data_IF_455123339943
#
_entry.id   IF_455123339943
#
_cell.length_a   1.000
_cell.length_b   1.000
_cell.length_c   1.000
_cell.angle_alpha   90.00
_cell.angle_beta   90.00
_cell.angle_gamma   90.00
#
_symmetry.space_group_name_H-M   'P 1'
#
loop_
_entity.id
_entity.type
_entity.pdbx_description
1 polymer ?
#
# COMPACT_ATOMS: atom_id res chain seq x y z
N UNK A 1 16.65 26.53 -10.21
CA UNK A 1 15.53 27.06 -11.24
C UNK A 1 14.97 26.19 -11.45
N UNK A 2 13.37 26.81 -11.59
CA UNK A 2 11.89 25.83 -11.49
C UNK A 2 12.07 25.50 -12.83
N UNK A 3 11.65 24.01 -12.88
CA UNK A 3 11.33 23.75 -13.72
C UNK A 3 9.98 23.16 -13.88
N UNK A 4 9.16 23.68 -15.58
CA UNK A 4 7.70 23.89 -15.44
C UNK A 4 7.35 22.84 -16.79
N UNK A 5 6.75 21.68 -16.83
CA UNK A 5 6.00 20.87 -17.74
C UNK A 5 4.69 21.30 -18.11
N UNK A 6 4.59 22.32 -19.32
CA UNK A 6 3.29 22.91 -19.80
C UNK A 6 3.04 23.51 -18.20
N UNK A 7 1.88 22.86 -17.66
CA UNK A 7 0.87 23.41 -16.34
C UNK A 7 1.34 23.45 -15.40
N UNK A 8 2.28 22.23 -15.40
CA UNK A 8 3.06 21.25 -14.14
C UNK A 8 4.10 22.18 -13.76
N UNK A 9 4.06 22.57 -12.35
CA UNK A 9 5.15 23.55 -11.64
C UNK A 9 6.23 21.93 -11.32
N UNK A 10 7.18 21.69 -11.36
CA UNK A 10 7.69 20.64 -10.91
C UNK A 10 8.70 21.07 -9.66
N UNK A 11 8.50 20.49 -8.31
CA UNK A 11 8.69 21.29 -7.36
C UNK A 11 10.34 20.10 -6.86
N UNK A 12 9.96 18.93 -6.16
CA UNK A 12 11.22 18.45 -6.39
C UNK A 12 11.17 16.68 -6.63
N UNK A 13 11.84 16.22 -6.25
CA UNK A 13 12.43 14.77 -7.21
C UNK A 13 11.86 13.96 -5.75
N UNK A 14 11.14 13.11 -6.65
CA UNK A 14 10.40 11.78 -5.30
C UNK A 14 11.28 10.71 -5.24
N UNK A 15 12.15 10.69 -6.84
CA UNK A 15 12.86 9.33 -7.11
C UNK A 15 13.46 9.37 -8.44
N UNK A 16 14.62 8.81 -8.74
CA UNK A 16 15.17 8.69 -9.93
C UNK A 16 15.60 6.80 -10.04
N UNK A 17 14.97 6.21 -11.29
CA UNK A 17 15.65 5.11 -11.85
C UNK A 17 15.86 5.46 -13.12
N UNK A 18 16.38 3.35 -13.55
CA UNK A 18 17.06 3.65 -15.12
C UNK A 18 16.40 3.91 -16.21
N UNK A 19 14.75 4.30 -16.15
CA UNK A 19 13.87 4.66 -17.09
C UNK A 19 13.22 6.22 -16.79
N UNK A 20 14.00 7.25 -15.52
CA UNK A 20 13.59 8.47 -15.61
C UNK A 20 13.75 8.78 -14.50
N UNK A 21 13.11 10.15 -14.11
CA UNK A 21 13.18 10.90 -12.79
C UNK A 21 11.66 11.01 -12.43
N UNK A 22 10.96 10.59 -10.85
CA UNK A 22 9.98 11.25 -10.94
C UNK A 22 9.57 12.84 -10.12
N UNK A 23 9.30 13.08 -9.92
CA UNK A 23 9.08 14.67 -9.70
C UNK A 23 7.65 14.89 -8.89
N UNK A 24 7.67 15.21 -7.73
CA UNK A 24 6.40 16.18 -7.03
C UNK A 24 5.98 17.16 -7.79
N UNK A 25 4.87 17.55 -8.40
CA UNK A 25 4.84 18.85 -9.18
C UNK A 25 3.27 19.03 -8.65
N UNK A 26 3.06 20.56 -9.16
CA UNK A 26 1.65 21.13 -8.78
C UNK A 26 0.80 21.43 -10.20
N UNK A 27 -0.33 21.53 -10.07
CA UNK A 27 -1.27 21.39 -11.31
C UNK A 27 -1.37 22.81 -11.96
N UNK A 28 -1.20 23.69 -12.04
CA UNK A 28 -1.49 24.74 -12.14
C UNK A 28 -2.68 25.10 -12.88
N UNK A 29 -3.77 24.68 -13.13
CA UNK A 29 -5.07 25.07 -13.74
C UNK A 29 -5.82 24.68 -11.95
N UNK A 30 -5.84 23.46 -10.39
CA UNK A 30 -6.71 23.56 -9.66
C UNK A 30 -5.76 23.32 -8.52
N UNK A 31 -4.48 23.36 -8.70
CA UNK A 31 -3.57 23.49 -7.39
C UNK A 31 -3.11 22.41 -7.03
N UNK A 32 -3.41 21.05 -7.42
CA UNK A 32 -3.51 20.14 -6.89
C UNK A 32 -2.01 19.31 -7.33
N UNK A 33 -1.61 18.61 -6.14
CA UNK A 33 -0.47 17.84 -6.37
C UNK A 33 -0.46 16.90 -6.80
N UNK A 34 0.65 16.65 -7.81
CA UNK A 34 0.56 15.05 -8.59
C UNK A 34 2.11 14.63 -8.58
N UNK A 35 2.34 13.69 -9.07
CA UNK A 35 3.71 13.17 -9.39
C UNK A 35 3.73 13.32 -10.73
N UNK A 36 4.95 13.79 -11.97
CA UNK A 36 5.31 13.78 -12.93
C UNK A 36 6.26 12.76 -13.21
N UNK A 37 6.49 11.66 -14.04
CA UNK A 37 7.37 11.25 -14.14
C UNK A 37 8.01 11.58 -15.74
N UNK A 38 8.93 12.04 -15.57
CA UNK A 38 9.93 12.11 -16.91
C UNK A 38 10.74 11.37 -17.06
N UNK A 39 11.18 10.68 -18.47
CA UNK A 39 11.24 9.40 -19.33
C UNK A 39 12.82 10.49 -20.38
N UNK A 40 13.31 10.09 -19.88
CA UNK A 40 14.99 10.73 -21.12
C UNK A 40 15.48 9.97 -21.72
N UNK A 41 14.31 9.30 -23.07
CA UNK A 41 14.60 8.68 -23.81
C UNK A 41 16.47 8.75 -24.63
N UNK A 42 17.26 7.48 -24.99
CA UNK A 42 18.36 7.86 -25.33
C UNK A 42 18.44 6.99 -26.44
N UNK A 43 19.00 7.43 -27.88
CA UNK A 43 18.79 7.17 -29.03
C UNK A 43 18.71 8.10 -30.09
N UNK A 44 18.82 7.57 -31.62
CA UNK A 44 18.81 8.20 -32.69
C UNK A 44 17.34 8.61 -33.06
N UNK A 45 17.45 9.22 -34.31
CA UNK A 45 15.69 10.06 -34.10
C UNK A 45 14.98 8.94 -34.96
N UNK A 46 15.15 7.68 -35.73
CA UNK A 46 13.84 6.81 -35.98
C UNK A 46 13.99 5.85 -34.48
N UNK A 47 15.01 5.73 -33.53
CA UNK A 47 14.49 4.79 -32.51
C UNK A 47 13.23 5.54 -31.58
N UNK A 48 13.89 6.98 -31.27
CA UNK A 48 13.34 8.55 -30.41
C UNK A 48 11.81 8.13 -30.74
N UNK A 49 11.44 8.13 -32.20
CA UNK A 49 9.92 7.93 -32.50
C UNK A 49 8.90 6.90 -32.50
N UNK A 50 10.29 5.35 -32.33
CA UNK A 50 8.99 4.60 -32.45
C UNK A 50 9.04 4.11 -30.56
N UNK A 51 9.33 5.19 -29.89
CA UNK A 51 9.78 4.63 -28.42
C UNK A 51 8.65 5.49 -27.60
N UNK A 52 8.57 6.75 -28.28
CA UNK A 52 7.31 7.69 -28.27
C UNK A 52 5.93 7.32 -28.65
N UNK A 53 6.12 6.33 -29.54
CA UNK A 53 4.43 6.14 -30.00
C UNK A 53 4.32 4.64 -29.17
N UNK A 54 4.79 3.70 -28.60
CA UNK A 54 4.85 2.77 -27.71
C UNK A 54 4.63 3.24 -26.17
N UNK A 55 5.52 4.27 -25.84
CA UNK A 55 5.02 5.10 -24.37
C UNK A 55 3.60 5.91 -24.38
N UNK A 56 3.07 6.36 -25.34
CA UNK A 56 2.33 6.83 -26.00
C UNK A 56 0.87 5.87 -25.48
N UNK A 57 1.23 4.59 -26.71
CA UNK A 57 0.13 3.74 -26.55
C UNK A 57 -0.03 2.88 -25.19
N UNK A 58 0.89 2.38 -24.52
CA UNK A 58 1.31 1.90 -23.08
C UNK A 58 0.04 2.82 -22.15
N UNK A 59 0.53 4.38 -21.99
CA UNK A 59 0.06 5.07 -21.33
C UNK A 59 -1.44 5.28 -21.38
N UNK A 60 -1.87 5.42 -22.77
CA UNK A 60 -3.26 5.14 -22.87
C UNK A 60 -3.79 3.93 -22.48
N UNK A 61 -3.41 2.91 -22.39
CA UNK A 61 -3.28 1.65 -22.18
C UNK A 61 -4.17 1.73 -20.40
N UNK A 62 -2.70 2.10 -19.60
CA UNK A 62 -2.51 2.62 -18.47
C UNK A 62 -3.73 3.07 -17.74
N UNK A 63 -3.94 4.16 -18.42
CA UNK A 63 -4.82 5.40 -18.13
C UNK A 63 -6.57 5.05 -17.92
N UNK A 64 -6.83 3.85 -18.67
CA UNK A 64 -8.20 3.03 -18.61
C UNK A 64 -8.15 2.02 -17.56
N UNK A 65 -7.27 2.19 -16.50
CA UNK A 65 -7.29 0.87 -15.50
C UNK A 65 -7.70 2.01 -14.43
N UNK A 66 -8.73 1.56 -13.90
CA UNK A 66 -9.78 2.09 -12.64
C UNK A 66 -9.77 1.64 -11.40
N UNK A 67 -8.69 1.18 -10.26
CA UNK A 67 -8.82 0.35 -9.58
C UNK A 67 -7.98 1.21 -8.42
N UNK A 68 -8.71 1.08 -6.81
CA UNK A 68 -8.02 1.53 -5.89
C UNK A 68 -6.92 1.52 -5.91
N UNK A 69 -6.31 0.59 -5.75
CA UNK A 69 -5.03 -0.19 -5.73
C UNK A 69 -3.92 0.36 -7.28
N UNK A 70 -4.27 1.43 -7.79
CA UNK A 70 -3.62 1.91 -9.00
C UNK A 70 -3.91 3.85 -9.18
N UNK A 71 -2.40 4.04 -8.98
CA UNK A 71 -2.67 5.65 -9.52
C UNK A 71 -3.48 5.98 -10.56
N UNK A 72 -4.37 6.69 -10.21
CA UNK A 72 -4.83 7.58 -11.27
C UNK A 72 -3.88 8.42 -12.04
N UNK A 73 -3.88 7.98 -13.74
CA UNK A 73 -3.38 9.17 -14.63
C UNK A 73 -4.26 10.20 -15.18
N UNK A 74 -3.64 11.23 -15.21
CA UNK A 74 -4.31 12.46 -15.48
C UNK A 74 -3.77 13.16 -16.81
N UNK A 75 -2.62 12.95 -17.12
CA UNK A 75 -2.10 12.99 -18.02
C UNK A 75 -0.67 12.51 -18.95
N UNK A 76 -0.57 12.70 -20.17
CA UNK A 76 0.71 12.23 -20.61
C UNK A 76 1.17 12.59 -21.78
N UNK A 77 2.17 12.48 -22.38
CA UNK A 77 2.61 13.24 -23.58
C UNK A 77 4.12 13.92 -23.77
N UNK A 78 4.41 14.07 -24.54
CA UNK A 78 6.11 14.52 -25.18
C UNK A 78 5.56 16.09 -24.98
N UNK A 79 6.69 16.97 -24.54
CA UNK A 79 7.32 18.56 -24.98
C UNK A 79 8.64 18.35 -24.72
N UNK A 80 9.18 18.74 -25.52
CA UNK A 80 11.10 19.49 -26.16
C UNK A 80 11.36 17.80 -25.82
N UNK A 81 11.08 16.89 -26.51
CA UNK A 81 11.49 15.67 -26.77
C UNK A 81 11.75 14.54 -25.41
N UNK A 82 11.26 15.22 -24.56
CA UNK A 82 10.80 14.35 -23.27
C UNK A 82 9.55 13.97 -22.95
N UNK A 83 9.33 12.56 -22.75
CA UNK A 83 8.42 12.31 -22.80
C UNK A 83 7.62 11.61 -21.08
N UNK A 84 6.38 12.15 -20.86
CA UNK A 84 5.83 12.74 -19.40
C UNK A 84 4.62 11.65 -19.50
N UNK A 85 4.18 11.09 -18.19
CA UNK A 85 3.23 10.73 -17.61
C UNK A 85 3.14 11.27 -16.37
N UNK A 86 2.10 12.06 -15.64
CA UNK A 86 1.32 13.06 -15.08
C UNK A 86 0.37 12.11 -14.46
N UNK A 87 0.60 11.78 -13.17
CA UNK A 87 -0.26 11.16 -11.86
C UNK A 87 -0.49 11.46 -10.75
N UNK A 88 -2.10 10.53 -9.55
CA UNK A 88 -1.70 11.01 -8.25
C UNK A 88 -0.33 10.78 -7.71
N UNK A 89 -0.12 11.23 -7.01
CA UNK A 89 0.77 11.55 -6.18
C UNK A 89 0.31 10.79 -4.80
N UNK A 90 0.89 9.46 -5.04
CA UNK A 90 0.54 8.74 -3.93
C UNK A 90 1.30 9.01 -2.27
N UNK A 91 0.69 9.28 -1.40
CA UNK A 91 1.15 9.32 0.01
C UNK A 91 2.03 8.25 0.34
N UNK A 92 2.93 7.98 1.05
CA UNK A 92 3.51 6.52 1.78
C UNK A 92 5.04 6.18 1.55
N UNK A 93 5.09 5.20 1.63
CA UNK A 93 6.38 4.61 1.47
C UNK A 93 6.40 3.01 0.59
N UNK A 94 7.88 3.44 -0.40
CA UNK A 94 7.76 2.24 -0.72
C UNK A 94 7.86 1.08 0.17
N UNK A 95 7.59 0.05 -0.50
CA UNK A 95 7.69 -1.87 -0.01
C UNK A 95 9.17 -1.56 0.49
N UNK A 96 9.97 -1.26 -0.72
CA UNK A 96 11.60 -1.67 -0.42
C UNK A 96 12.08 -1.12 0.97
N UNK A 97 11.39 0.57 0.99
CA UNK A 97 12.20 0.87 2.37
C UNK A 97 11.12 0.48 4.15
N UNK A 98 9.95 -0.15 3.50
CA UNK A 98 9.01 -1.02 4.44
C UNK A 98 10.55 -1.84 5.20
N UNK A 99 10.80 -2.53 3.90
CA UNK A 99 11.82 -3.76 4.00
C UNK A 99 13.09 -3.47 4.90
N UNK A 100 13.44 -2.38 4.42
CA UNK A 100 15.36 -2.22 4.91
C UNK A 100 14.38 -1.73 6.48
N UNK A 101 12.98 -0.68 6.97
CA UNK A 101 13.18 -0.74 8.30
C UNK A 101 12.59 -2.06 9.30
N UNK A 102 12.30 -3.03 8.68
CA UNK A 102 11.64 -3.89 9.54
C UNK A 102 13.35 -4.88 9.90
N UNK A 103 13.76 -5.07 8.75
CA UNK A 103 15.14 -5.63 8.89
C UNK A 103 15.60 -7.03 9.16
N UNK A 104 13.96 -8.24 9.36
CA UNK A 104 13.72 -9.69 9.05
C UNK A 104 12.78 -10.20 8.43
N UNK A 105 12.12 -9.07 8.02
CA UNK A 105 10.52 -9.42 6.41
C UNK A 105 9.07 -9.16 7.88
N UNK A 106 8.10 -9.04 7.33
CA UNK A 106 6.98 -8.54 7.75
C UNK A 106 6.63 -10.20 7.79
N UNK A 107 5.17 -10.22 9.16
CA UNK A 107 4.62 -11.06 9.84
C UNK A 107 3.86 -11.99 7.96
N UNK A 108 3.18 -13.08 8.77
CA UNK A 108 3.30 -13.94 7.81
C UNK A 108 1.48 -13.04 6.75
N UNK A 109 0.57 -12.61 8.43
CA UNK A 109 -0.19 -11.97 7.89
C UNK A 109 -0.36 -10.56 7.10
N UNK A 110 0.79 -9.85 7.44
CA UNK A 110 1.06 -8.59 6.56
C UNK A 110 1.20 -8.88 5.23
N UNK A 111 2.34 -10.19 5.32
CA UNK A 111 2.93 -10.59 3.69
C UNK A 111 1.81 -10.70 2.83
N UNK A 112 0.82 -11.70 3.26
CA UNK A 112 -0.22 -12.08 2.68
C UNK A 112 -1.13 -11.04 2.68
N UNK A 113 -1.44 -10.30 3.28
CA UNK A 113 -1.91 -8.98 3.21
C UNK A 113 -1.42 -8.40 1.75
N UNK A 114 -0.28 -8.20 1.56
CA UNK A 114 0.29 -6.85 0.87
C UNK A 114 0.56 -7.76 -0.58
N UNK A 115 0.51 -9.07 -0.81
CA UNK A 115 0.48 -9.85 -1.94
C UNK A 115 -0.73 -9.85 -2.58
N UNK A 116 -1.64 -9.85 -1.61
CA UNK A 116 -3.39 -9.99 -1.92
C UNK A 116 -3.70 -8.84 -2.57
N UNK A 117 -3.26 -7.64 -1.87
CA UNK A 117 -3.59 -6.67 -2.62
C UNK A 117 -2.99 -6.16 -3.74
N UNK A 118 -1.73 -7.01 -4.46
CA UNK A 118 -1.24 -6.59 -5.43
C UNK A 118 -1.73 -7.79 -6.35
N UNK A 119 -1.94 -9.07 -5.42
CA UNK A 119 -2.99 -9.67 -6.48
C UNK A 119 -4.25 -9.57 -7.24
N UNK A 120 -4.64 -8.58 -6.50
CA UNK A 120 -6.30 -7.58 -6.65
C UNK A 120 -5.79 -6.92 -8.03
N UNK A 121 -4.77 -5.95 -7.69
CA UNK A 121 -4.51 -4.71 -8.89
C UNK A 121 -4.18 -5.96 -10.17
N UNK A 122 -3.79 -6.56 -10.14
CA UNK A 122 -2.55 -7.54 -11.39
C UNK A 122 -4.04 -8.26 -11.92
N UNK A 123 -5.01 -8.48 -10.67
CA UNK A 123 -6.19 -9.51 -11.57
C UNK A 123 -7.47 -8.66 -12.45
N UNK A 124 -7.19 -7.09 -12.00
CA UNK A 124 -7.80 -6.44 -12.82
C UNK A 124 -6.99 -5.71 -13.91
N UNK A 125 -5.88 -5.30 -13.67
CA UNK A 125 -4.92 -5.25 -14.95
C UNK A 125 -5.14 -5.98 -16.35
N UNK A 126 -4.57 -7.91 -15.93
CA UNK A 126 -4.78 -8.46 -16.66
C UNK A 126 -6.33 -8.52 -17.33
N UNK A 127 -7.19 -8.24 -16.45
CA UNK A 127 -8.73 -8.59 -17.17
C UNK A 127 -8.57 -7.57 -18.17
N UNK A 128 -7.69 -6.47 -18.30
CA UNK A 128 -7.80 -5.62 -19.49
C UNK A 128 -7.04 -5.88 -20.36
N UNK A 129 -5.82 -6.50 -20.63
CA UNK A 129 -4.90 -7.53 -21.23
C UNK A 129 -4.03 -6.67 -21.05
N UNK A 130 -3.51 -5.71 -19.66
CA UNK A 130 -2.29 -5.23 -19.38
C UNK A 130 -1.30 -5.94 -18.36
N UNK A 131 -0.31 -5.85 -18.65
CA UNK A 131 0.80 -6.53 -17.79
C UNK A 131 1.73 -5.84 -17.50
N UNK A 132 2.04 -5.80 -16.02
CA UNK A 132 2.90 -4.84 -15.00
C UNK A 132 4.36 -4.87 -15.64
N UNK A 133 4.98 -6.30 -15.99
CA UNK A 133 6.03 -6.56 -16.33
C UNK A 133 7.55 -6.20 -15.34
N UNK A 134 7.25 -4.87 -14.74
CA UNK A 134 8.42 -4.65 -13.45
C UNK A 134 8.09 -4.79 -12.47
N UNK A 135 7.58 -5.80 -11.88
CA UNK A 135 7.19 -6.15 -10.55
C UNK A 135 7.98 -5.85 -9.03
N UNK A 136 8.07 -5.06 -8.64
CA UNK A 136 9.36 -4.82 -7.49
C UNK A 136 8.63 -4.38 -5.99
N UNK A 137 9.15 -4.40 -5.18
CA UNK A 137 9.35 -3.43 -4.04
C UNK A 137 9.21 -2.27 -4.30
N UNK A 138 9.90 -1.57 -4.81
CA UNK A 138 10.11 -0.25 -4.99
C UNK A 138 8.81 0.47 -6.32
N UNK A 139 8.23 -0.51 -6.71
CA UNK A 139 7.21 -0.26 -7.32
C UNK A 139 5.77 -0.37 -6.87
N UNK A 140 6.14 -0.52 -5.53
CA UNK A 140 4.56 -1.28 -4.10
C UNK A 140 4.19 0.37 -3.14
N UNK A 141 3.34 1.23 -3.28
CA UNK A 141 3.64 2.34 -2.24
C UNK A 141 2.66 1.33 -0.86
N UNK A 142 2.82 1.33 0.06
CA UNK A 142 2.25 1.47 1.34
C UNK A 142 1.80 2.64 1.98
N UNK A 143 0.47 3.53 1.71
CA UNK A 143 -0.34 4.53 2.14
C UNK A 143 0.02 4.70 3.78
N UNK A 144 0.09 5.45 4.41
CA UNK A 144 -0.55 5.58 5.95
C UNK A 144 -2.01 5.28 6.03
N UNK A 145 -3.11 4.84 5.08
CA UNK A 145 -3.78 3.82 5.87
C UNK A 145 -3.77 2.54 5.84
N UNK A 146 -2.54 2.23 5.19
CA UNK A 146 -2.46 0.61 5.26
C UNK A 146 -2.38 -0.10 3.84
N UNK A 147 -3.40 1.04 2.61
CA UNK A 147 -3.50 0.74 1.37
C UNK A 147 -2.25 0.52 0.76
N UNK A 148 -2.74 -0.60 0.00
CA UNK A 148 -1.47 -0.95 -1.15
C UNK A 148 -1.62 -0.56 -2.36
N UNK A 149 -0.85 0.73 -3.27
CA UNK A 149 -0.65 0.91 -4.49
C UNK A 149 0.14 0.46 -5.15
N UNK A 150 0.09 -0.06 -6.22
CA UNK A 150 0.89 -0.62 -7.51
C UNK A 150 1.12 0.42 -8.64
N UNK A 151 2.62 0.79 -8.33
CA UNK A 151 3.06 2.03 -9.61
C UNK A 151 3.49 1.95 -10.62
N UNK A 152 3.66 2.41 -12.04
CA UNK A 152 4.28 1.79 -12.69
C UNK A 152 4.19 0.67 -13.73
N UNK A 153 2.45 0.83 -14.09
CA UNK A 153 2.07 -0.77 -15.09
C UNK A 153 2.47 0.02 -16.47
N UNK A 154 2.68 -1.12 -16.88
CA UNK A 154 2.59 -1.10 -18.66
C UNK A 154 4.19 0.14 -18.87
N UNK A 155 4.66 0.72 -18.41
CA UNK A 155 5.49 1.99 -19.08
C UNK A 155 7.36 1.32 -19.27
N UNK A 156 7.12 0.27 -18.58
CA UNK A 156 8.44 -0.48 -18.84
C UNK A 156 8.22 -0.98 -20.59
N UNK A 157 7.18 -1.60 -21.21
CA UNK A 157 6.82 -2.17 -21.78
C UNK A 157 7.16 -1.59 -23.29
N UNK A 158 7.33 0.04 -22.95
CA UNK A 158 7.71 1.07 -24.00
C UNK A 158 8.91 1.18 -24.31
N UNK A 159 9.80 0.30 -23.53
CA UNK A 159 11.26 0.15 -23.19
C UNK A 159 11.46 -1.20 -23.79
N UNK A 160 11.14 -1.95 -23.44
CA UNK A 160 11.52 -3.24 -24.28
C UNK A 160 11.57 -3.51 -25.14
N UNK A 161 13.30 -4.35 -25.33
CA UNK A 161 13.61 -4.69 -27.04
C UNK A 161 12.88 -5.06 -28.45
N UNK A 162 13.32 -5.02 -29.36
CA UNK A 162 12.53 -5.86 -30.34
C UNK A 162 12.35 -6.94 -30.44
N UNK A 163 11.25 -7.54 -30.76
CA UNK A 163 10.49 -8.77 -30.85
C UNK A 163 11.56 -9.81 -31.64
N UNK A 164 12.45 -10.89 -30.84
CA UNK A 164 13.80 -11.24 -31.43
C UNK A 164 15.02 -10.64 -30.58
N UNK A 165 15.30 -9.87 -30.11
CA UNK A 165 16.66 -9.19 -28.94
C UNK A 165 16.15 -8.94 -27.74
N UNK A 166 17.33 -10.35 -27.07
CA UNK A 166 17.68 -10.05 -25.69
C UNK A 166 17.54 -8.93 -25.23
N UNK A 167 17.01 -9.08 -23.94
CA UNK A 167 17.30 -7.73 -22.78
C UNK A 167 18.14 -7.55 -22.25
N UNK A 168 19.74 -8.59 -22.39
CA UNK A 168 21.03 -8.46 -22.19
C UNK A 168 22.19 -8.14 -23.13
N UNK A 169 21.37 -7.72 -24.54
CA UNK A 169 22.12 -6.83 -26.14
C UNK A 169 22.00 -5.47 -26.02
N UNK A 170 20.66 -5.00 -25.02
CA UNK A 170 20.11 -3.55 -25.43
C UNK A 170 20.58 -3.28 -23.87
N UNK A 171 21.75 -1.91 -23.72
CA UNK A 171 21.94 -1.38 -23.18
C UNK A 171 21.73 -0.64 -21.66
N UNK A 172 20.50 -1.13 -21.50
CA UNK A 172 19.56 -0.46 -20.32
C UNK A 172 18.81 -1.52 -19.31
N UNK A 173 19.65 -2.69 -19.26
CA UNK A 173 19.19 -3.65 -17.99
C UNK A 173 20.07 -3.30 -17.10
N UNK A 174 19.20 -2.07 -16.30
CA UNK A 174 18.89 -1.44 -14.68
C UNK A 174 19.25 -2.97 -13.61
N UNK A 175 20.70 -3.03 -12.96
CA UNK A 175 20.85 -4.26 -12.18
C UNK A 175 19.37 -4.55 -11.26
N UNK A 176 19.25 -4.18 -10.88
CA UNK A 176 18.07 -4.12 -10.00
C UNK A 176 16.53 -4.36 -10.00
N UNK A 177 16.52 -4.83 -11.38
CA UNK A 177 15.19 -5.23 -12.36
C UNK A 177 14.94 -6.72 -12.36
N UNK A 178 16.61 -7.29 -12.26
CA UNK A 178 16.83 -8.12 -12.41
C UNK A 178 16.45 -9.45 -11.50
N UNK A 179 16.77 -8.85 -10.17
CA UNK A 179 16.12 -9.94 -8.72
C UNK A 179 14.75 -10.30 -8.75
N UNK A 180 13.85 -9.28 -9.55
CA UNK A 180 12.75 -9.96 -9.81
C UNK A 180 11.82 -10.33 -11.25
N UNK A 181 12.93 -10.64 -12.14
CA UNK A 181 12.30 -11.21 -13.31
C UNK A 181 12.13 -12.34 -13.80
N UNK A 182 10.91 -12.76 -14.15
CA UNK A 182 10.56 -13.89 -14.48
C UNK A 182 11.24 -14.55 -15.72
N UNK A 183 11.62 -15.71 -15.98
CA UNK A 183 12.41 -16.90 -16.59
C UNK A 183 12.55 -16.14 -18.33
N UNK A 184 11.12 -16.05 -18.53
CA UNK A 184 10.69 -15.72 -19.75
C UNK A 184 10.42 -14.62 -20.75
N UNK A 185 10.64 -13.55 -19.49
CA UNK A 185 10.56 -12.04 -19.79
C UNK A 185 12.04 -11.65 -20.36
N UNK A 186 13.16 -12.80 -20.09
CA UNK A 186 14.72 -12.37 -20.76
C UNK A 186 14.80 -12.79 -22.06
N UNK A 187 13.91 -13.54 -22.73
CA UNK A 187 13.80 -13.68 -23.92
C UNK A 187 13.02 -12.99 -24.60
N UNK A 188 12.06 -12.23 -23.73
CA UNK A 188 11.34 -11.38 -24.63
C UNK A 188 9.66 -12.16 -24.68
N UNK A 189 9.16 -12.93 -23.83
CA UNK A 189 7.77 -13.36 -24.09
C UNK A 189 7.05 -13.26 -22.50
N UNK A 190 7.15 -11.45 -22.21
CA UNK A 190 6.43 -11.50 -21.15
C UNK A 190 4.42 -11.87 -21.06
N UNK A 191 4.28 -12.12 -20.07
CA UNK A 191 2.74 -12.68 -20.35
C UNK A 191 2.50 -12.65 -18.72
N UNK A 192 0.75 -12.25 -18.93
CA UNK A 192 0.51 -12.59 -17.30
C UNK A 192 1.10 -13.23 -15.93
N UNK A 193 1.44 -14.48 -16.34
CA UNK A 193 2.23 -14.97 -15.39
C UNK A 193 3.64 -15.02 -15.11
N UNK A 194 3.98 -14.37 -16.23
CA UNK A 194 5.34 -13.37 -15.46
C UNK A 194 5.63 -12.46 -14.41
N UNK A 195 4.04 -11.51 -14.04
CA UNK A 195 3.85 -10.69 -13.25
C UNK A 195 3.63 -11.44 -12.15
N UNK A 196 3.00 -12.86 -11.95
CA UNK A 196 2.70 -13.98 -11.21
C UNK A 196 4.17 -14.22 -10.33
N UNK A 197 4.96 -14.45 -11.13
CA UNK A 197 6.38 -14.76 -10.75
C UNK A 197 6.66 -13.84 -10.25
N UNK A 198 6.88 -12.76 -10.68
CA UNK A 198 7.76 -11.35 -9.77
C UNK A 198 6.97 -11.26 -8.44
N UNK A 199 5.98 -11.42 -8.33
CA UNK A 199 4.81 -11.85 -6.71
C UNK A 199 5.22 -12.44 -6.20
N UNK A 200 5.83 -13.81 -6.46
CA UNK A 200 6.24 -14.59 -6.04
C UNK A 200 7.31 -14.55 -5.59
N UNK A 201 8.64 -13.98 -5.91
CA UNK A 201 9.57 -13.06 -5.85
C UNK A 201 9.57 -12.37 -4.35
N UNK A 202 8.41 -11.31 -4.86
CA UNK A 202 8.09 -10.45 -3.60
C UNK A 202 7.57 -10.78 -2.69
N UNK A 203 6.59 -11.68 -2.62
CA UNK A 203 6.18 -12.48 -1.58
C UNK A 203 7.24 -13.07 -0.76
N UNK A 204 8.08 -14.00 -1.83
CA UNK A 204 9.18 -14.40 -0.67
C UNK A 204 10.02 -13.72 0.00
N UNK A 205 10.47 -12.59 -0.80
CA UNK A 205 11.21 -11.52 0.06
C UNK A 205 10.37 -10.82 1.47
N UNK A 206 8.77 -10.91 1.17
CA UNK A 206 8.02 -10.08 2.43
C UNK A 206 8.31 -11.26 3.51
N UNK A 207 8.49 -12.32 3.48
CA UNK A 207 8.38 -13.38 4.45
C UNK A 207 10.01 -13.59 4.58
N UNK A 208 11.18 -13.67 3.73
CA UNK A 208 12.56 -14.53 4.29
C UNK A 208 13.54 -13.22 4.70
N UNK A 209 12.60 -11.44 4.25
CA UNK A 209 13.50 -10.03 4.18
C UNK A 209 14.41 -9.96 3.30
N UNK A 210 14.40 -10.80 2.52
CA UNK A 210 15.65 -11.04 1.47
C UNK A 210 15.40 -11.98 -0.02
N UNK A 211 15.17 -11.46 -1.21
CA UNK A 211 14.62 -12.24 -2.06
C UNK A 211 15.68 -13.06 -2.55
N UNK A 212 14.79 -14.17 -3.47
CA UNK A 212 14.91 -16.10 -3.67
C UNK A 212 16.75 -16.13 -3.93
N UNK A 213 17.15 -14.95 -5.02
CA UNK A 213 18.09 -14.58 -5.70
C UNK A 213 19.15 -13.38 -5.47
N UNK A 214 20.43 -13.83 -5.08
CA UNK A 214 20.70 -12.47 -5.04
C UNK A 214 22.23 -12.08 -5.58
N UNK A 215 22.41 -12.53 -6.52
CA UNK A 215 24.00 -12.93 -7.22
C UNK A 215 24.37 -11.70 -7.96
N UNK A 216 25.20 -11.13 -7.49
CA UNK A 216 25.77 -9.56 -8.33
C UNK A 216 26.10 -9.51 -9.21
N UNK A 217 26.37 -10.97 -10.50
CA UNK A 217 26.24 -10.62 -11.98
C UNK A 217 24.78 -11.04 -12.37
N UNK A 218 24.54 -10.13 -12.88
CA UNK A 218 23.06 -10.16 -13.79
C UNK A 218 22.81 -11.33 -14.52
N UNK A 219 24.19 -12.28 -15.28
CA UNK A 219 24.22 -13.03 -15.80
C UNK A 219 23.71 -14.58 -14.97
N UNK A 220 24.27 -14.31 -13.68
CA UNK A 220 23.91 -15.54 -12.68
C UNK A 220 22.81 -15.51 -12.23
N UNK A 221 22.49 -14.23 -11.90
CA UNK A 221 20.84 -13.88 -11.80
C UNK A 221 19.79 -14.74 -12.21
N UNK A 222 19.92 -14.17 -13.56
CA UNK A 222 19.64 -14.27 -14.89
C UNK A 222 19.18 -16.09 -14.60
N UNK A 223 20.45 -16.78 -14.79
CA UNK A 223 20.99 -18.51 -14.66
C UNK A 223 20.45 -18.73 -13.34
N UNK A 224 19.90 -18.30 -12.08
CA UNK A 224 19.39 -18.58 -11.08
C UNK A 224 17.91 -18.40 -11.06
N UNK A 225 17.13 -17.45 -11.60
CA UNK A 225 16.21 -17.59 -12.11
C UNK A 225 15.29 -18.19 -13.49
N UNK A 226 16.34 -18.59 -14.13
CA UNK A 226 15.79 -19.84 -14.91
C UNK A 226 16.09 -21.07 -15.10
N UNK A 227 17.11 -21.60 -14.32
CA UNK A 227 17.72 -22.82 -14.15
C UNK A 227 17.76 -23.51 -12.73
N UNK A 228 18.24 -22.82 -11.66
CA UNK A 228 18.30 -23.21 -10.35
C UNK A 228 16.87 -23.54 -9.60
N UNK A 229 16.43 -24.39 -8.46
CA UNK A 229 15.85 -24.26 -7.62
C UNK A 229 15.75 -22.99 -6.93
N UNK A 230 14.34 -22.68 -6.33
CA UNK A 230 14.14 -21.93 -5.34
C UNK A 230 14.94 -22.27 -3.95
N UNK A 231 15.58 -21.61 -3.18
CA UNK A 231 15.90 -21.89 -2.00
C UNK A 231 14.89 -21.87 -0.86
N UNK A 232 14.55 -23.46 -0.33
CA UNK A 232 13.69 -23.52 0.13
C UNK A 232 12.97 -22.18 1.95
N UNK A 233 12.18 -21.58 1.60
CA UNK A 233 11.84 -20.15 2.93
C UNK A 233 12.41 -20.71 4.03
N UNK A 234 12.02 -21.91 4.35
CA UNK A 234 12.23 -22.53 5.81
C UNK A 234 13.50 -22.50 6.41
N UNK A 235 14.72 -22.45 5.41
CA UNK A 235 15.91 -22.04 5.73
C UNK A 235 16.27 -20.61 6.17
N UNK A 236 15.67 -19.95 5.81
CA UNK A 236 15.34 -18.56 6.20
C UNK A 236 14.49 -17.85 7.39
N UNK A 237 12.98 -18.62 7.24
CA UNK A 237 12.48 -18.40 8.11
C UNK A 237 11.31 -19.37 8.75
N UNK A 238 11.69 -19.40 9.63
CA UNK A 238 10.49 -20.27 10.29
C UNK A 238 9.10 -20.22 10.75
N UNK A 239 8.04 -21.35 10.76
CA UNK A 239 6.66 -20.59 11.22
C UNK A 239 5.80 -20.17 9.59
N UNK A 240 6.46 -20.14 8.69
CA UNK A 240 5.74 -20.08 7.76
C UNK A 240 4.68 -21.09 7.00
N UNK A 241 3.21 -21.00 6.99
CA UNK A 241 2.73 -22.12 6.92
C UNK A 241 2.59 -22.85 5.80
N UNK A 242 2.41 -24.45 5.82
CA UNK A 242 2.76 -24.98 4.63
C UNK A 242 2.21 -24.76 3.05
N UNK A 243 0.80 -24.16 3.22
CA UNK A 243 0.08 -23.91 2.19
C UNK A 243 0.64 -22.68 1.58
N UNK A 244 1.22 -21.92 2.40
CA UNK A 244 1.46 -20.17 1.92
C UNK A 244 3.12 -20.41 1.06
N UNK A 245 3.70 -21.39 1.96
CA UNK A 245 5.22 -21.95 1.46
C UNK A 245 4.98 -22.82 -0.08
N UNK A 246 4.01 -23.77 0.07
CA UNK A 246 3.67 -24.26 -1.55
C UNK A 246 3.27 -22.95 -2.45
N UNK A 247 2.22 -22.72 -2.07
CA UNK A 247 1.94 -21.02 -3.19
C UNK A 247 3.41 -20.63 -3.62
N UNK A 248 4.03 -20.06 -2.86
CA UNK A 248 5.08 -19.40 -2.97
C UNK A 248 6.20 -20.03 -4.19
N UNK A 249 6.70 -21.44 -3.92
CA UNK A 249 7.13 -21.92 -4.82
C UNK A 249 6.38 -22.37 -6.33
N UNK A 250 4.81 -22.26 -6.32
CA UNK A 250 4.28 -22.24 -7.31
C UNK A 250 4.24 -21.19 -8.12
N UNK A 251 4.16 -20.31 -7.45
CA UNK A 251 4.35 -18.81 -8.13
C UNK A 251 5.64 -18.82 -8.74
N UNK A 252 6.88 -19.28 -8.55
CA UNK A 252 8.16 -19.10 -8.53
C UNK A 252 8.74 -20.72 -9.35
N UNK A 253 7.84 -21.14 -10.25
CA UNK A 253 7.63 -22.07 -11.01
C UNK A 253 8.60 -21.34 -12.58
N UNK A 254 9.27 -22.60 -13.20
CA UNK A 254 9.95 -21.73 -14.23
C UNK A 254 9.45 -21.74 -15.57
N UNK A 255 8.50 -22.72 -15.55
CA UNK A 255 7.50 -22.78 -16.75
C UNK A 255 6.48 -21.73 -16.26
N UNK A 256 5.92 -20.93 -16.99
CA UNK A 256 4.67 -19.99 -16.71
C UNK A 256 3.92 -21.39 -16.28
N UNK A 257 3.72 -22.29 -17.07
CA UNK A 257 2.00 -23.12 -17.58
C UNK A 257 2.19 -24.03 -15.79
N UNK A 258 2.76 -23.55 -15.13
CA UNK A 258 2.85 -24.69 -13.84
C UNK A 258 2.82 -23.65 -12.65
N UNK A 259 2.62 -22.53 -12.88
CA UNK A 259 2.08 -21.50 -11.79
C UNK A 259 0.92 -21.49 -11.57
N UNK A 260 0.24 -20.29 -10.69
CA UNK A 260 -1.44 -20.51 -10.45
C UNK A 260 -1.86 -19.87 -11.94
N UNK A 261 -3.17 -20.37 -11.97
CA UNK A 261 -3.93 -20.00 -13.64
C UNK A 261 -4.16 -18.60 -13.80
N UNK A 262 -4.55 -17.76 -12.62
CA UNK A 262 -4.48 -16.24 -12.52
C UNK A 262 -4.21 -15.60 -11.33
N UNK A 263 -3.81 -14.52 -11.40
CA UNK A 263 -3.86 -13.09 -10.60
C UNK A 263 -5.31 -13.30 -9.40
N UNK A 264 -5.82 -13.83 -10.00
CA UNK A 264 -7.72 -14.32 -8.89
C UNK A 264 -7.59 -15.17 -8.10
N UNK A 265 -6.65 -16.15 -8.78
CA UNK A 265 -7.02 -17.45 -8.45
C UNK A 265 -5.92 -17.42 -7.01
N UNK A 266 -4.16 -16.48 -7.20
CA UNK A 266 -3.18 -15.84 -6.44
C UNK A 266 -4.26 -15.31 -4.76
N UNK A 267 -4.61 -13.82 -5.57
CA UNK A 267 -5.85 -13.44 -4.07
C UNK A 267 -6.60 -14.39 -3.44
N UNK A 268 -7.33 -15.55 -3.65
CA UNK A 268 -8.39 -16.02 -2.90
C UNK A 268 -7.34 -17.15 -2.30
N UNK A 269 -6.78 -17.85 -2.95
CA UNK A 269 -5.23 -18.50 -2.33
C UNK A 269 -5.12 -18.22 -0.83
N UNK A 270 -4.56 -16.42 -0.88
CA UNK A 270 -3.93 -16.06 0.02
C UNK A 270 -4.60 -15.50 0.99
N UNK A 271 -6.60 -15.55 0.75
CA UNK A 271 -6.97 -15.12 1.57
C UNK A 271 -7.13 -15.93 3.16
N UNK A 272 -6.32 -17.22 3.18
CA UNK A 272 -6.89 -17.89 4.18
C UNK A 272 -5.70 -17.55 5.40
N UNK A 273 -4.27 -16.49 4.57
CA UNK A 273 -3.34 -15.59 5.02
C UNK A 273 -3.04 -14.96 5.67
N UNK A 274 -4.11 -13.92 4.26
CA UNK A 274 -4.14 -12.67 4.96
C UNK A 274 -5.51 -12.70 5.25
N UNK A 275 -5.51 -12.31 6.80
CA UNK A 275 -6.68 -12.48 7.29
C UNK A 275 -7.22 -10.87 6.83
N UNK A 276 -8.16 -10.88 6.04
CA UNK A 276 -8.96 -9.79 6.04
C UNK A 276 -8.95 -8.56 7.25
N UNK A 277 -8.65 -7.60 6.45
CA UNK A 277 -8.99 -6.09 8.12
C UNK A 277 -9.84 -6.67 8.51
N UNK A 278 -10.11 -7.06 9.85
CA UNK A 278 -10.99 -7.84 10.37
C UNK A 278 -12.27 -7.67 9.92
N UNK A 279 -13.19 -8.56 10.27
CA UNK A 279 -14.87 -8.18 10.46
C UNK A 279 -15.17 -7.57 11.30
N UNK A 280 -14.17 -6.05 12.09
CA UNK A 280 -14.33 -4.75 11.80
C UNK A 280 -15.25 -4.51 10.76
N UNK A 281 -17.00 -4.40 11.00
CA UNK A 281 -18.01 -4.54 9.93
C UNK A 281 -17.62 -3.49 8.81
N UNK A 282 -17.60 -3.86 7.19
CA UNK A 282 -17.46 -3.04 6.39
C UNK A 282 -17.22 -1.36 6.61
N UNK A 283 -16.20 -0.78 6.92
CA UNK A 283 -16.35 0.42 6.65
C UNK A 283 -16.98 0.89 5.39
N UNK A 284 -17.88 1.97 5.76
CA UNK A 284 -18.71 2.20 4.43
C UNK A 284 -17.81 3.09 3.92
N UNK A 285 -17.76 3.21 2.30
CA UNK A 285 -15.89 3.89 1.82
C UNK A 285 -15.52 5.46 2.04
N UNK A 286 -16.74 6.16 2.42
CA UNK A 286 -16.69 7.13 2.81
C UNK A 286 -16.49 7.48 4.38
N UNK A 287 -16.36 6.94 5.38
CA UNK A 287 -15.72 6.82 6.46
C UNK A 287 -14.39 6.98 6.64
N UNK A 288 -13.40 6.46 5.94
CA UNK A 288 -12.09 6.61 5.91
C UNK A 288 -11.42 8.04 5.43
N UNK A 289 -12.36 8.43 4.07
CA UNK A 289 -12.21 9.72 3.36
C UNK A 289 -12.46 10.67 4.84
N UNK A 290 -13.62 11.02 5.06
CA UNK A 290 -13.96 12.05 6.13
C UNK A 290 -13.22 11.56 7.03
N UNK A 291 -12.49 10.27 7.60
CA UNK A 291 -11.44 10.48 8.78
C UNK A 291 -10.19 10.95 8.72
N UNK A 292 -9.80 10.40 7.31
CA UNK A 292 -8.25 11.55 6.69
C UNK A 292 -8.59 13.01 5.91
N UNK A 293 -10.00 13.54 6.12
CA UNK A 293 -10.05 15.00 5.98
C UNK A 293 -10.01 15.49 7.63
N UNK A 294 -10.53 15.09 8.64
CA UNK A 294 -10.12 14.75 9.93
C UNK A 294 -8.57 14.90 10.45
N UNK A 295 -7.87 14.51 10.43
CA UNK A 295 -6.74 13.86 10.53
C UNK A 295 -6.11 15.01 10.07
N UNK A 296 -6.11 15.25 8.28
CA UNK A 296 -5.28 17.09 7.81
C UNK A 296 -5.88 18.09 8.45
N UNK A 297 -6.17 18.63 9.62
CA UNK A 297 -6.48 19.57 10.51
C UNK A 297 -7.76 19.99 9.60
N UNK A 298 -8.60 19.51 9.18
CA UNK A 298 -9.96 19.86 8.95
C UNK A 298 -11.62 19.08 9.70
N UNK A 299 -11.11 19.08 10.98
CA UNK A 299 -12.33 19.02 11.59
C UNK A 299 -13.90 19.23 11.70
N UNK A 300 -13.81 20.26 10.90
CA UNK A 300 -15.33 21.44 11.30
C UNK A 300 -16.01 20.59 9.71
N UNK A 301 -15.44 20.50 8.50
CA UNK A 301 -15.81 19.96 7.54
C UNK A 301 -15.94 18.53 7.35
N UNK A 302 -15.27 17.54 8.21
CA UNK A 302 -15.35 16.45 8.56
C UNK A 302 -16.46 16.10 9.10
N UNK A 303 -16.57 16.64 10.55
CA UNK A 303 -18.19 16.99 11.02
C UNK A 303 -18.98 17.06 10.22
N UNK A 304 -18.76 18.03 9.47
CA UNK A 304 -20.31 18.18 8.81
C UNK A 304 -20.44 17.28 7.56
N UNK A 305 -19.89 16.25 6.91
CA UNK A 305 -19.79 14.76 6.25
C UNK A 305 -20.14 13.99 6.74
N UNK A 306 -20.04 13.51 8.41
CA UNK A 306 -20.36 12.84 8.87
C UNK A 306 -21.71 12.70 9.49
N UNK A 307 -22.09 13.96 9.46
CA UNK A 307 -24.13 14.45 10.09
C UNK A 307 -24.69 14.16 8.91
N UNK A 308 -24.22 14.51 7.55
CA UNK A 308 -24.99 14.02 6.17
C UNK A 308 -25.03 12.55 6.03
N UNK A 309 -23.83 11.60 6.22
CA UNK A 309 -23.71 10.43 6.34
C UNK A 309 -24.70 9.36 7.01
N UNK A 310 -24.64 9.96 8.17
CA UNK A 310 -25.47 9.50 9.65
C UNK A 310 -27.31 9.95 9.26
N UNK A 311 -27.27 11.17 8.50
CA UNK A 311 -28.77 11.27 8.46
C UNK A 311 -29.03 10.49 6.89
N UNK A 312 -28.39 10.60 6.03
CA UNK A 312 -28.66 9.68 5.32
C UNK A 312 -29.28 7.92 4.86
N UNK A 313 -29.02 7.65 6.79
CA UNK A 313 -29.45 6.46 6.77
C UNK A 313 -29.02 4.83 6.26
N UNK A 314 -28.16 4.95 4.95
CA UNK A 314 -27.33 3.97 4.43
C UNK A 314 -26.38 2.98 4.73
N UNK A 315 -26.01 3.43 6.37
CA UNK A 315 -25.03 2.46 6.87
C UNK A 315 -25.51 1.43 7.75
N UNK A 316 -24.68 0.67 8.42
CA UNK A 316 -25.04 -0.62 8.97
C UNK A 316 -25.07 0.00 10.19
N UNK A 317 -25.22 -1.30 11.31
CA UNK A 317 -25.56 -0.45 12.60
C UNK A 317 -23.91 -0.26 13.08
N UNK A 318 -22.77 -1.34 12.79
CA UNK A 318 -21.58 -0.73 12.82
C UNK A 318 -21.14 0.35 12.28
N UNK A 319 -21.47 0.37 11.21
CA UNK A 319 -20.84 1.95 10.54
C UNK A 319 -20.75 3.45 11.10
N UNK A 320 -22.56 2.61 11.55
CA UNK A 320 -23.52 4.32 11.76
C UNK A 320 -22.32 4.32 13.30
N UNK A 321 -22.62 3.40 14.26
CA UNK A 321 -21.00 3.52 15.23
C UNK A 321 -19.94 4.15 15.20
N UNK A 322 -19.55 3.77 13.97
CA UNK A 322 -18.05 4.25 13.66
C UNK A 322 -17.91 5.67 12.96
N UNK A 323 -18.80 5.98 12.56
CA UNK A 323 -19.57 7.55 12.06
C UNK A 323 -19.55 8.44 13.18
N UNK A 324 -20.68 7.75 14.14
CA UNK A 324 -20.38 8.59 15.91
C UNK A 324 -19.16 9.31 16.68
N UNK A 325 -18.41 8.25 16.65
CA UNK A 325 -16.96 8.45 17.10
C UNK A 325 -16.11 9.14 15.91
N UNK A 326 -16.36 8.69 14.73
CA UNK A 326 -15.33 9.76 13.89
C UNK A 326 -15.67 11.53 14.13
N UNK A 327 -17.36 11.65 14.16
CA UNK A 327 -17.80 12.56 14.48
C UNK A 327 -17.66 13.22 15.96
N UNK A 328 -17.63 12.59 17.08
CA UNK A 328 -17.54 13.27 18.43
C UNK A 328 -15.96 13.50 18.63
N UNK A 329 -14.76 13.08 17.84
CA UNK A 329 -13.64 13.16 17.71
C UNK A 329 -13.45 14.58 17.45
N UNK A 330 -13.69 14.94 15.95
CA UNK A 330 -14.36 16.37 15.35
C UNK A 330 -14.75 16.96 16.02
N UNK A 331 -15.85 16.97 17.30
CA UNK A 331 -16.12 17.79 17.55
C UNK A 331 -15.25 18.28 18.67
N UNK A 332 -14.79 16.78 19.69
CA UNK A 332 -13.48 17.32 20.77
C UNK A 332 -12.05 17.98 20.19
N UNK A 333 -11.47 17.76 18.49
CA UNK A 333 -10.93 18.51 17.98
C UNK A 333 -11.33 20.05 17.74
N UNK A 334 -12.60 20.58 17.49
CA UNK A 334 -13.52 21.54 17.55
C UNK A 334 -13.72 22.41 19.69
N UNK A 335 -12.69 21.60 20.31
CA UNK A 335 -13.14 22.12 21.77
C UNK A 335 -14.02 21.84 22.03
N UNK A 336 -15.30 21.33 21.94
CA UNK A 336 -16.44 20.67 22.21
C UNK A 336 -16.18 19.29 23.11
N UNK A 337 -15.24 19.67 23.69
CA UNK A 337 -14.67 18.39 24.75
C UNK A 337 -15.93 17.88 25.52
N UNK A 338 -16.60 18.32 26.35
CA UNK A 338 -17.86 17.67 27.37
C UNK A 338 -18.59 16.79 26.27
N UNK A 339 -19.36 17.55 25.07
CA UNK A 339 -19.99 16.71 24.22
C UNK A 339 -19.59 15.60 23.25
N UNK A 340 -18.52 15.79 23.21
CA UNK A 340 -17.81 14.55 22.57
C UNK A 340 -17.44 13.43 23.57
N UNK A 341 -16.90 13.98 24.84
CA UNK A 341 -17.09 12.79 25.84
C UNK A 341 -18.47 11.98 26.30
N UNK A 342 -19.51 12.85 26.18
CA UNK A 342 -20.80 12.66 26.00
C UNK A 342 -21.29 11.36 25.17
N UNK A 343 -21.17 11.77 24.07
CA UNK A 343 -21.47 10.83 22.85
C UNK A 343 -20.36 9.27 22.75
N UNK A 344 -19.03 9.65 22.92
CA UNK A 344 -18.60 8.44 23.34
C UNK A 344 -18.57 7.36 23.73
N UNK A 345 -18.85 8.20 25.43
CA UNK A 345 -19.83 7.08 26.36
C UNK A 345 -21.21 6.75 25.53
N UNK A 346 -22.19 7.01 25.15
CA UNK A 346 -23.43 6.54 25.02
C UNK A 346 -22.61 5.54 23.79
N UNK A 347 -21.74 5.81 22.77
CA UNK A 347 -21.57 4.81 21.87
C UNK A 347 -20.18 3.67 21.97
N UNK A 348 -19.79 3.87 23.33
CA UNK A 348 -19.20 2.88 23.49
C UNK A 348 -20.01 1.87 24.06
N UNK A 349 -21.31 2.24 25.35
CA UNK A 349 -22.39 1.41 25.53
C UNK A 349 -22.67 1.10 24.32
N UNK A 350 -23.04 1.13 23.36
CA UNK A 350 -24.05 0.45 22.32
C UNK A 350 -22.85 -0.36 21.95
N UNK A 351 -21.65 -0.28 21.35
CA UNK A 351 -20.87 -1.19 20.81
C UNK A 351 -20.55 -2.08 21.58
N UNK A 352 -20.06 -1.59 22.97
CA UNK A 352 -19.97 -3.18 24.09
C UNK A 352 -21.15 -4.27 23.93
N UNK A 353 -22.32 -3.76 23.52
CA UNK A 353 -23.76 -4.81 23.60
C UNK A 353 -23.50 -5.52 21.88
N UNK A 354 -23.59 -4.73 21.27
CA UNK A 354 -23.22 -5.24 19.43
C UNK A 354 -21.91 -5.91 19.25
N UNK A 355 -21.31 -5.40 19.81
CA UNK A 355 -19.53 -5.97 18.85
C UNK A 355 -18.62 -6.76 20.33
N UNK A 356 -19.07 -6.85 21.56
CA UNK A 356 -18.60 -7.22 22.73
C UNK A 356 -17.18 -6.68 23.42
N UNK A 357 -17.16 -6.79 24.85
CA UNK A 357 -16.00 -5.73 25.41
C UNK A 357 -14.81 -5.81 25.13
N UNK A 358 -14.11 -6.61 24.44
CA UNK A 358 -12.83 -6.91 24.07
C UNK A 358 -12.49 -6.66 22.69
N UNK A 359 -13.39 -6.39 21.75
CA UNK A 359 -13.88 -5.94 20.47
C UNK A 359 -12.63 -5.15 20.33
N UNK A 360 -11.71 -4.78 18.88
CA UNK A 360 -10.98 -3.98 19.17
C UNK A 360 -11.17 -2.37 18.95
N UNK A 361 -12.80 -2.15 18.05
CA UNK A 361 -13.42 -0.63 18.01
C UNK A 361 -13.69 -0.16 19.52
N UNK A 362 -14.40 -1.34 20.50
CA UNK A 362 -14.50 -0.86 21.77
C UNK A 362 -12.97 -0.12 22.76
N UNK A 363 -12.12 -1.04 22.36
CA UNK A 363 -10.75 -0.88 23.35
C UNK A 363 -10.17 0.41 22.37
N UNK A 364 -10.49 0.53 21.44
CA UNK A 364 -10.18 1.88 20.42
C UNK A 364 -10.99 3.18 21.19
N UNK A 365 -12.19 2.99 21.29
CA UNK A 365 -13.10 4.06 21.80
C UNK A 365 -13.01 4.46 23.76
N UNK A 366 -12.36 3.18 23.72
CA UNK A 366 -11.99 3.61 25.31
C UNK A 366 -10.81 4.23 25.17
N UNK A 367 -9.93 4.19 24.36
CA UNK A 367 -8.84 4.91 24.48
C UNK A 367 -8.64 6.53 24.27
N UNK A 368 -9.70 6.65 23.38
CA UNK A 368 -9.93 7.74 22.67
C UNK A 368 -10.97 8.74 24.02
N UNK A 369 -11.84 8.39 24.60
CA UNK A 369 -12.26 8.68 26.13
C UNK A 369 -11.25 9.11 27.01
N UNK A 370 -10.29 8.29 26.84
CA UNK A 370 -9.19 8.72 28.25
C UNK A 370 -8.27 9.66 27.80
N UNK A 371 -8.10 9.91 26.43
CA UNK A 371 -7.32 10.81 25.83
C UNK A 371 -8.22 12.18 26.05
N UNK A 372 -9.38 12.36 25.86
CA UNK A 372 -10.41 13.28 26.14
C UNK A 372 -10.36 14.05 27.47
N UNK A 373 -10.35 12.66 28.48
CA UNK A 373 -10.21 13.03 29.46
C UNK A 373 -8.87 13.56 30.59
N UNK A 374 -7.94 12.96 29.49
CA UNK A 374 -6.68 14.08 30.28
C UNK A 374 -6.72 15.57 29.63
N UNK A 375 -7.37 15.74 27.87
CA UNK A 375 -7.42 17.13 27.63
C UNK A 375 -8.34 17.65 28.57
N UNK A 376 -9.51 17.46 29.45
CA UNK A 376 -10.56 18.35 30.02
C UNK A 376 -10.11 18.35 31.28
N UNK A 377 -8.48 18.28 31.78
CA UNK A 377 -7.95 17.75 32.87
C UNK A 377 -8.38 16.52 34.27
N UNK A 378 -9.19 15.90 33.89
CA UNK A 378 -9.93 15.01 34.55
C UNK A 378 -8.89 13.92 34.83
N UNK A 379 -7.76 13.99 34.93
CA UNK A 379 -6.50 13.11 34.90
C UNK A 379 -6.66 11.90 35.97
N UNK A 380 -7.37 11.80 37.27
CA UNK A 380 -7.65 10.73 37.78
C UNK A 380 -8.42 9.53 37.25
N UNK A 381 -9.60 10.08 36.80
CA UNK A 381 -10.83 9.82 35.67
C UNK A 381 -10.34 8.34 34.46
N UNK A 382 -8.91 9.20 33.82
CA UNK A 382 -8.52 8.58 33.02
C UNK A 382 -7.21 7.86 33.12
N UNK A 383 -6.67 8.18 34.48
CA UNK A 383 -5.47 7.19 34.81
C UNK A 383 -6.37 5.92 35.27
N UNK A 384 -7.87 5.96 35.88
CA UNK A 384 -8.41 4.63 36.22
C UNK A 384 -9.08 4.15 35.24
N UNK A 385 -9.57 4.73 33.52
CA UNK A 385 -9.83 4.16 32.73
C UNK A 385 -8.62 3.40 31.59
N UNK A 386 -7.89 3.57 31.74
CA UNK A 386 -6.30 3.46 31.16
C UNK A 386 -5.62 2.37 31.97
N UNK A 387 -5.73 1.89 32.87
CA UNK A 387 -5.43 0.97 33.74
C UNK A 387 -6.43 -0.32 33.22
N UNK A 388 -7.79 0.00 33.66
CA UNK A 388 -8.51 -1.17 33.44
C UNK A 388 -8.16 -1.82 31.65
N UNK A 389 -7.99 -0.67 30.77
CA UNK A 389 -7.81 -0.87 28.85
C UNK A 389 -6.55 -1.70 28.96
N UNK A 390 -5.48 -1.36 29.63
CA UNK A 390 -3.97 -2.24 29.69
C UNK A 390 -3.86 -3.59 30.12
N UNK A 391 -5.32 -3.62 31.10
CA UNK A 391 -5.25 -4.78 31.54
C UNK A 391 -6.23 -5.77 30.83
N UNK A 392 -6.75 -5.55 29.80
CA UNK A 392 -8.13 -5.62 28.96
C UNK A 392 -6.79 -6.27 27.70
N UNK A 393 -6.15 -5.03 26.92
CA UNK A 393 -5.23 -5.33 26.52
C UNK A 393 -4.43 -6.83 26.27
N UNK A 394 -3.57 -6.75 27.94
CA UNK A 394 -2.69 -7.92 27.75
C UNK A 394 -3.27 -9.37 28.12
N UNK A 395 -4.56 -9.39 28.15
CA UNK A 395 -5.24 -10.54 28.76
C UNK A 395 -5.41 -11.17 27.38
N UNK A 396 -4.90 -10.89 26.62
CA UNK A 396 -5.37 -11.70 25.40
C UNK A 396 -6.40 -10.80 24.51
N UNK A 397 -7.07 -9.90 24.60
CA UNK A 397 -7.88 -8.85 23.71
C UNK A 397 -7.51 -8.64 22.22
N UNK A 398 -6.00 -8.58 22.14
CA UNK A 398 -4.87 -8.32 21.21
C UNK A 398 -3.75 -9.66 21.50
N UNK A 399 -3.73 -9.51 19.19
CA UNK A 399 -2.40 -10.57 19.30
C UNK A 399 -0.99 -9.60 19.71
N UNK A 400 0.12 -10.21 19.62
CA UNK A 400 1.24 -9.62 20.10
C UNK A 400 1.67 -8.74 18.99
N UNK A 401 1.36 -9.00 18.08
CA UNK A 401 1.98 -7.87 17.36
C UNK A 401 0.83 -6.55 16.93
N UNK A 402 -0.19 -6.14 17.48
CA UNK A 402 -1.34 -5.45 17.64
C UNK A 402 -0.57 -4.16 17.99
N UNK A 403 -0.68 -2.40 17.02
CA UNK A 403 0.20 -1.50 17.24
C UNK A 403 -0.91 -0.72 18.74
N UNK A 404 -1.89 -1.52 18.92
CA UNK A 404 -2.82 -1.09 20.36
C UNK A 404 -2.23 -1.72 21.10
N UNK A 405 -1.60 -2.46 21.80
CA UNK A 405 -0.97 -3.16 22.68
C UNK A 405 0.17 -1.95 23.30
N UNK A 406 0.10 -2.12 24.39
CA UNK A 406 1.03 -1.10 25.12
C UNK A 406 1.18 0.69 25.29
N UNK A 407 -0.05 0.82 24.60
CA UNK A 407 -0.16 2.78 23.98
C UNK A 407 -1.22 3.13 25.42
N UNK A 408 -1.86 1.93 25.85
CA UNK A 408 -2.66 2.85 26.99
C UNK A 408 -1.63 2.65 28.39
N UNK A 409 -0.64 1.81 28.40
CA UNK A 409 0.50 2.10 29.71
C UNK A 409 1.76 3.00 29.35
N UNK A 410 1.78 3.21 28.04
CA UNK A 410 2.11 4.11 27.62
C UNK A 410 1.32 5.98 28.22
N UNK A 411 0.52 5.76 27.39
CA UNK A 411 -0.17 7.44 28.24
C UNK A 411 0.06 6.94 29.34
N UNK A 412 -0.85 6.07 30.25
CA UNK A 412 -0.69 5.57 31.76
C UNK A 412 0.78 6.70 32.36
N UNK A 413 1.62 6.27 31.74
CA UNK A 413 3.29 6.68 32.64
C UNK A 413 3.36 8.52 32.26
N UNK A 414 3.10 8.66 30.70
CA UNK A 414 3.09 10.16 30.84
C UNK A 414 1.90 10.93 31.72
N UNK A 415 1.03 10.18 32.44
CA UNK A 415 -0.19 11.01 33.24
C UNK A 415 0.54 11.37 34.49
N UNK A 416 1.51 9.94 34.76
CA UNK A 416 2.06 9.73 36.24
C UNK A 416 2.72 11.12 36.60
N UNK A 417 3.54 11.08 35.32
CA UNK A 417 5.08 12.15 35.34
C UNK A 417 4.50 13.53 35.13
N UNK A 418 3.19 14.21 34.81
CA UNK A 418 2.20 15.35 34.68
C UNK A 418 1.73 15.16 36.20
N UNK A 419 1.81 14.39 36.98
CA UNK A 419 1.27 14.54 38.65
C UNK A 419 1.85 14.67 39.33
N UNK A 420 3.17 13.87 39.07
CA UNK A 420 4.35 14.69 40.28
C UNK A 420 5.16 15.82 40.12
N UNK A 421 4.82 15.90 38.95
CA UNK A 421 5.38 17.52 38.56
C UNK A 421 4.43 18.42 38.35
#
# INVERSE_FOLDING_TARGET
MRRSLGRYELTHELGRGGMGVVWAARDAADGREVAVKLLAPRGNGSELCTLERRFLREARLTSRLSHPGIPEVYDHGSQDGELFLVMERVPGLGLDAVLRKEGGGLTVERAAAVARAVADVLAHAHGQGVVHRDLKPSNLMVTPAGEVKVLDFGVAAALEPRPGETRFTAANATPGTVIYMAPEQAVGRTVPASDLYSLGCVLYELLAGRPPFTDGSVFMLYHQHANEPVPPLEDFRQGVPTGLRELVERLLEKDPGDRPGSAAEVRELLAAWAPTPAETGSAHPRLAEIAALCRSGRPGPALEEYRQLLSSHVLSAADALMARVGAALCEGALGRTREALDELMSVLAEQRGLLGPTDPAVLDTRYEIAVLLVRSGERNRAAESLRRLADDEERGALTAGDPRRGRSRALLERIGRMMTA
#
